data_IF_577572425420
#
_entry.id   IF_577572425420
#
_cell.length_a   1.000
_cell.length_b   1.000
_cell.length_c   1.000
_cell.angle_alpha   90.00
_cell.angle_beta   90.00
_cell.angle_gamma   90.00
#
_symmetry.space_group_name_H-M   'P 1'
#
loop_
_entity.id
_entity.type
_entity.pdbx_description
1 polymer ?
#
# COMPACT_ATOMS: atom_id res chain seq x y z
N UNK A 1 17.78 -58.08 -29.90
CA UNK A 1 16.48 -57.84 -29.65
C UNK A 1 16.15 -57.29 -28.15
N UNK A 2 16.72 -57.98 -26.81
CA UNK A 2 16.48 -57.81 -25.84
C UNK A 2 17.36 -56.42 -24.96
N UNK A 3 18.34 -55.60 -26.05
CA UNK A 3 18.47 -54.36 -25.19
C UNK A 3 17.77 -53.02 -25.89
N UNK A 4 16.83 -53.87 -26.61
CA UNK A 4 15.82 -52.41 -27.12
C UNK A 4 14.67 -52.58 -26.26
N UNK A 5 14.47 -53.67 -25.47
CA UNK A 5 13.83 -54.28 -24.26
C UNK A 5 14.03 -52.72 -23.40
N UNK A 6 15.25 -52.97 -22.66
CA UNK A 6 15.77 -52.70 -21.40
C UNK A 6 16.16 -51.23 -21.34
N UNK A 7 16.34 -50.57 -22.64
CA UNK A 7 16.04 -49.10 -22.89
C UNK A 7 15.01 -48.47 -23.03
N UNK A 8 13.67 -49.44 -23.50
CA UNK A 8 12.37 -48.83 -23.36
C UNK A 8 11.72 -48.96 -22.27
N UNK A 9 12.50 -49.86 -21.11
CA UNK A 9 11.53 -49.55 -19.61
C UNK A 9 12.21 -48.76 -19.08
N UNK A 10 13.88 -48.06 -19.29
CA UNK A 10 14.40 -47.26 -18.60
C UNK A 10 13.39 -46.04 -19.24
N UNK A 11 13.53 -45.92 -20.21
CA UNK A 11 12.76 -44.41 -20.57
C UNK A 11 10.96 -44.68 -20.29
N UNK A 12 10.48 -45.44 -19.56
CA UNK A 12 9.01 -45.62 -19.37
C UNK A 12 9.50 -44.65 -17.50
N UNK A 13 10.50 -45.45 -17.15
CA UNK A 13 10.72 -45.05 -15.51
C UNK A 13 10.94 -43.89 -15.64
N UNK A 14 11.91 -43.46 -16.68
CA UNK A 14 12.07 -41.99 -16.40
C UNK A 14 10.94 -41.00 -16.65
N UNK A 15 10.40 -41.30 -17.99
CA UNK A 15 8.96 -40.42 -17.88
C UNK A 15 7.95 -40.74 -16.61
N UNK A 16 7.65 -42.03 -16.32
CA UNK A 16 7.04 -41.84 -14.89
C UNK A 16 7.28 -41.13 -13.72
N UNK A 17 8.98 -40.94 -13.31
CA UNK A 17 9.55 -40.02 -12.38
C UNK A 17 9.05 -38.62 -12.73
N UNK A 18 9.55 -38.46 -13.96
CA UNK A 18 9.46 -36.83 -14.29
C UNK A 18 7.79 -36.29 -14.35
N UNK A 19 6.72 -37.25 -14.55
CA UNK A 19 5.40 -37.04 -13.86
C UNK A 19 5.25 -36.76 -12.55
N UNK A 20 5.59 -38.04 -11.83
CA UNK A 20 5.49 -38.01 -10.16
C UNK A 20 6.31 -36.85 -9.35
N UNK A 21 7.06 -35.90 -10.40
CA UNK A 21 7.86 -34.97 -9.80
C UNK A 21 7.36 -33.77 -10.32
N UNK A 22 6.45 -34.02 -11.24
CA UNK A 22 5.67 -32.57 -11.84
C UNK A 22 4.28 -32.69 -11.32
N UNK A 23 3.72 -33.98 -10.59
CA UNK A 23 2.74 -34.01 -9.64
C UNK A 23 3.03 -33.64 -8.30
N UNK A 24 4.20 -33.40 -7.66
CA UNK A 24 4.90 -33.15 -6.45
C UNK A 24 5.17 -32.04 -6.31
N UNK A 25 5.61 -31.41 -7.48
CA UNK A 25 6.22 -30.19 -7.71
C UNK A 25 5.09 -29.16 -7.64
N UNK A 26 3.68 -29.61 -8.14
CA UNK A 26 2.47 -28.95 -8.38
C UNK A 26 1.94 -28.13 -7.00
N UNK A 27 1.47 -29.46 -6.35
CA UNK A 27 0.82 -29.34 -4.94
C UNK A 27 1.49 -28.28 -4.26
N UNK A 28 3.43 -28.26 -3.95
CA UNK A 28 4.39 -27.33 -3.44
C UNK A 28 4.13 -26.08 -4.09
N UNK A 29 4.17 -26.16 -5.07
CA UNK A 29 4.16 -24.40 -5.50
C UNK A 29 2.95 -23.69 -5.67
N UNK A 30 1.71 -24.85 -5.33
CA UNK A 30 0.11 -24.38 -5.08
C UNK A 30 0.28 -23.90 -3.60
N UNK A 31 0.81 -24.21 -2.95
CA UNK A 31 0.82 -24.72 -1.30
C UNK A 31 1.60 -23.34 -1.05
N UNK A 32 2.66 -22.62 -1.47
CA UNK A 32 3.62 -21.50 -1.34
C UNK A 32 2.58 -20.23 -1.85
N UNK A 33 1.94 -20.53 -2.96
CA UNK A 33 1.10 -19.43 -3.12
C UNK A 33 -0.17 -18.93 -2.18
N UNK A 34 -0.35 -19.84 -1.25
CA UNK A 34 -1.38 -19.55 0.00
C UNK A 34 -0.10 -18.96 1.11
N UNK A 35 -0.74 -17.65 1.65
CA UNK A 35 -0.29 -16.97 2.52
C UNK A 35 1.13 -16.05 2.60
N UNK A 36 1.29 -15.40 1.34
CA UNK A 36 2.48 -14.49 1.52
C UNK A 36 1.30 -13.24 2.19
N UNK A 37 1.95 -12.45 3.28
CA UNK A 37 0.75 -11.45 3.73
C UNK A 37 1.55 -10.12 2.44
N UNK A 38 0.05 -9.51 2.66
CA UNK A 38 0.20 -8.18 1.58
C UNK A 38 1.44 -7.47 2.46
N UNK A 39 2.72 -6.86 1.52
CA UNK A 39 3.39 -5.85 1.78
C UNK A 39 3.05 -4.47 0.64
N UNK A 40 1.86 -4.15 -0.06
CA UNK A 40 1.08 -2.91 -0.68
C UNK A 40 0.17 -2.10 -0.12
N UNK A 41 0.44 -1.18 0.84
CA UNK A 41 -0.66 -0.20 0.99
C UNK A 41 -1.89 -0.09 -0.32
N UNK A 42 -3.20 -0.19 0.19
CA UNK A 42 -4.00 -0.02 -0.61
C UNK A 42 -4.06 1.29 -1.01
N UNK A 43 -4.35 1.68 -2.52
CA UNK A 43 -4.99 3.36 -2.88
C UNK A 43 -5.33 4.27 -1.91
N UNK A 44 -6.56 3.54 -1.56
CA UNK A 44 -7.30 3.96 -0.59
C UNK A 44 -6.79 5.05 0.65
N UNK A 45 -5.46 4.16 1.47
CA UNK A 45 -4.97 4.93 2.22
C UNK A 45 -4.28 6.05 1.94
N UNK A 46 -3.25 5.86 0.84
CA UNK A 46 -2.56 7.04 0.45
C UNK A 46 -3.79 7.84 -0.22
N UNK A 47 -4.89 8.02 -0.71
CA UNK A 47 -5.89 9.12 -0.73
C UNK A 47 -6.04 9.77 0.26
N UNK A 48 -6.46 8.57 1.48
CA UNK A 48 -7.09 9.14 3.17
C UNK A 48 -5.59 10.22 2.83
N UNK A 49 -4.68 9.90 3.25
CA UNK A 49 -3.80 10.77 3.71
C UNK A 49 -3.40 11.85 2.80
N UNK A 50 -3.72 12.28 1.59
CA UNK A 50 -3.41 12.97 0.55
C UNK A 50 -5.27 14.45 0.82
N UNK A 51 -6.02 13.45 1.33
CA UNK A 51 -7.16 14.25 1.93
C UNK A 51 -6.95 15.10 3.28
N UNK A 52 -6.30 14.48 4.42
CA UNK A 52 -6.01 15.29 5.49
C UNK A 52 -5.49 15.88 5.45
N UNK A 53 -3.97 15.96 4.54
CA UNK A 53 -3.12 17.29 4.85
C UNK A 53 -3.83 18.04 3.80
N UNK A 54 -4.98 17.95 2.54
CA UNK A 54 -5.37 18.87 1.83
C UNK A 54 -6.62 19.64 3.06
N UNK A 55 -6.82 18.78 3.95
CA UNK A 55 -8.04 19.40 4.73
C UNK A 55 -7.03 20.57 5.93
N UNK A 56 -6.08 20.24 6.35
CA UNK A 56 -5.18 20.95 7.06
C UNK A 56 -4.88 21.98 6.28
N UNK A 57 -4.42 22.05 4.78
CA UNK A 57 -4.11 23.02 4.53
C UNK A 57 -5.36 24.62 4.25
N UNK A 58 -6.77 23.70 4.14
CA UNK A 58 -8.02 24.42 3.85
C UNK A 58 -8.29 25.18 5.13
N UNK A 59 -7.39 24.07 6.46
CA UNK A 59 -7.87 24.79 7.96
C UNK A 59 -7.18 25.93 7.78
N UNK A 60 -5.49 25.98 8.03
CA UNK A 60 -4.68 27.01 8.07
C UNK A 60 -4.80 28.40 6.82
N UNK A 61 -5.42 28.42 6.06
CA UNK A 61 -5.82 29.07 4.93
C UNK A 61 -7.05 29.84 5.59
N UNK A 62 -8.11 29.02 5.97
CA UNK A 62 -9.07 29.72 6.87
C UNK A 62 -8.87 30.62 7.55
N UNK A 63 -7.73 29.85 8.80
CA UNK A 63 -7.40 30.82 10.44
C UNK A 63 -6.24 32.03 9.90
N UNK A 64 -5.58 31.52 8.93
CA UNK A 64 -4.54 32.39 8.33
C UNK A 64 -4.65 34.04 7.72
N UNK A 65 -5.99 33.73 6.77
CA UNK A 65 -6.32 34.69 5.67
C UNK A 65 -6.24 36.29 5.60
N UNK A 66 -5.79 36.94 6.97
CA UNK A 66 -5.85 38.02 7.23
C UNK A 66 -4.13 38.53 7.03
N UNK A 67 -2.80 37.81 7.19
CA UNK A 67 -2.04 37.43 7.56
C UNK A 67 -1.29 37.12 6.37
N UNK A 68 -0.81 37.84 5.18
CA UNK A 68 0.14 37.74 3.99
C UNK A 68 1.42 36.97 3.99
N UNK A 69 1.85 36.91 5.43
CA UNK A 69 3.48 36.17 5.65
C UNK A 69 2.98 34.76 6.25
N UNK A 70 1.67 34.77 7.34
CA UNK A 70 1.10 33.39 7.06
C UNK A 70 0.93 32.69 5.67
N UNK A 71 -0.21 33.74 4.98
CA UNK A 71 -0.66 32.57 3.60
C UNK A 71 0.88 32.15 2.87
N UNK A 72 1.35 33.35 2.50
CA UNK A 72 2.90 32.42 2.10
C UNK A 72 3.64 31.14 2.40
N UNK A 73 3.62 31.23 3.87
CA UNK A 73 3.64 29.73 4.43
C UNK A 73 2.88 28.67 3.82
N UNK A 74 1.62 28.70 3.83
CA UNK A 74 0.38 27.82 3.46
C UNK A 74 0.77 27.63 2.29
N UNK A 75 1.39 28.55 0.89
CA UNK A 75 1.44 28.47 0.06
C UNK A 75 2.84 27.33 -0.27
N UNK A 76 4.12 27.64 0.15
CA UNK A 76 4.88 26.84 0.28
C UNK A 76 4.78 25.48 0.84
N UNK A 77 3.83 25.45 1.95
CA UNK A 77 3.45 24.02 2.46
C UNK A 77 2.66 23.01 1.51
N UNK A 78 1.89 24.01 0.68
CA UNK A 78 1.37 23.12 -0.45
C UNK A 78 2.17 22.97 -1.61
N UNK A 79 2.73 23.54 -1.78
CA UNK A 79 3.75 22.69 -3.01
C UNK A 79 4.42 21.85 -2.48
N UNK A 80 4.92 21.73 -1.18
CA UNK A 80 5.76 20.63 -0.70
C UNK A 80 4.72 19.14 -0.50
N UNK A 81 3.73 19.71 -0.24
CA UNK A 81 2.46 18.84 0.15
C UNK A 81 2.02 18.24 -1.36
N UNK A 82 2.12 18.62 -2.63
CA UNK A 82 2.07 18.01 -4.25
C UNK A 82 3.57 17.89 -4.46
N UNK A 83 4.66 18.20 -3.98
CA UNK A 83 5.95 17.31 -4.38
C UNK A 83 6.01 15.87 -3.68
N UNK A 84 5.85 15.90 -2.32
CA UNK A 84 5.63 14.36 -1.78
C UNK A 84 4.33 13.62 -1.89
N UNK A 85 3.44 14.37 -2.30
CA UNK A 85 2.11 13.04 -3.10
C UNK A 85 2.08 12.80 -4.15
N UNK A 86 2.62 14.04 -5.34
CA UNK A 86 3.15 13.74 -6.72
C UNK A 86 4.20 13.48 -6.77
N UNK A 87 5.07 13.11 -6.55
CA UNK A 87 6.19 11.76 -6.60
C UNK A 87 5.64 10.53 -6.55
N UNK A 88 5.43 10.01 -5.33
CA UNK A 88 4.60 8.45 -5.81
C UNK A 88 3.41 8.29 -6.57
N UNK A 89 3.22 9.20 -6.85
CA UNK A 89 2.03 8.95 -7.70
C UNK A 89 2.34 8.65 -9.00
N UNK A 90 3.16 9.38 -9.47
CA UNK A 90 3.55 9.84 -10.79
C UNK A 90 4.66 8.26 -10.61
N UNK A 91 5.26 7.99 -9.80
CA UNK A 91 5.93 6.34 -9.94
C UNK A 91 5.32 5.78 -10.14
N UNK A 92 4.19 5.27 -9.29
CA UNK A 92 2.83 4.30 -9.16
C UNK A 92 2.41 4.49 -10.65
N UNK A 93 2.37 5.56 -11.73
CA UNK A 93 1.97 5.82 -12.71
C UNK A 93 2.56 5.10 -13.83
N UNK A 94 4.04 5.66 -14.01
CA UNK A 94 5.51 5.48 -15.04
C UNK A 94 5.44 4.04 -14.71
N UNK A 95 5.56 3.62 -13.20
CA UNK A 95 6.60 1.97 -12.76
C UNK A 95 5.44 0.66 -13.76
N UNK A 96 4.36 0.83 -14.50
CA UNK A 96 3.91 -0.12 -15.40
C UNK A 96 3.39 -1.18 -14.83
N UNK A 97 3.20 -1.60 -13.59
CA UNK A 97 2.98 -2.80 -12.72
C UNK A 97 1.77 -2.28 -12.33
N UNK A 98 0.32 -2.61 -13.29
CA UNK A 98 -0.43 -2.72 -12.44
C UNK A 98 -0.38 -3.50 -11.59
N UNK A 99 -0.56 -3.38 -10.54
CA UNK A 99 -0.51 -4.62 -9.05
C UNK A 99 -1.51 -5.75 -9.30
N UNK A 100 -1.53 -6.83 -9.73
CA UNK A 100 -2.59 -7.68 -9.71
C UNK A 100 -3.85 -7.50 -8.49
N UNK A 101 -3.18 -7.02 -7.63
CA UNK A 101 -3.95 -6.72 -6.05
C UNK A 101 -4.39 -5.42 -6.04
N UNK A 102 -4.28 -4.40 -6.92
CA UNK A 102 -4.38 -2.89 -7.12
C UNK A 102 -5.89 -2.59 -7.09
N UNK A 103 -6.87 -3.99 -8.06
CA UNK A 103 -8.09 -4.30 -7.93
C UNK A 103 -8.62 -4.22 -6.60
N UNK A 104 -7.71 -4.91 -5.36
CA UNK A 104 -8.45 -5.25 -4.51
C UNK A 104 -9.69 -4.13 -3.75
N UNK A 105 -10.77 -4.96 -3.67
CA UNK A 105 -11.74 -4.03 -2.64
C UNK A 105 -11.00 -3.38 -1.42
N UNK A 106 -10.83 -2.55 -1.30
CA UNK A 106 -10.19 -1.75 0.29
C UNK A 106 -10.79 -2.33 1.33
N UNK A 107 -12.24 -2.72 1.90
CA UNK A 107 -12.74 -3.57 2.61
C UNK A 107 -12.45 -5.11 2.54
N UNK A 108 -11.48 -5.50 1.73
CA UNK A 108 -10.69 -6.92 1.79
C UNK A 108 -9.25 -6.46 2.51
N UNK A 109 -8.52 -5.20 1.64
CA UNK A 109 -7.12 -4.86 2.20
C UNK A 109 -7.08 -4.66 3.97
N UNK A 110 -8.36 -4.00 4.81
CA UNK A 110 -8.80 -4.13 6.08
C UNK A 110 -8.71 -4.81 6.76
N UNK A 111 -8.99 -6.25 5.88
CA UNK A 111 -9.07 -7.53 6.85
C UNK A 111 -7.77 -8.81 6.68
N UNK A 112 -7.44 -8.48 5.82
CA UNK A 112 -6.25 -8.80 5.25
C UNK A 112 -4.97 -8.91 5.90
N UNK A 113 -4.17 -10.50 6.16
CA UNK A 113 -2.54 -9.70 6.94
C UNK A 113 -1.52 -9.24 5.86
N UNK A 114 -1.35 -8.29 6.60
CA UNK A 114 -0.33 -7.18 6.42
C UNK A 114 1.29 -7.27 6.94
N UNK A 115 1.84 -7.65 6.13
CA UNK A 115 3.32 -7.90 6.50
C UNK A 115 4.04 -6.16 7.00
N UNK A 116 4.96 -5.98 8.12
CA UNK A 116 5.50 -5.07 8.79
C UNK A 116 7.07 -5.85 9.12
N UNK A 117 8.02 -4.29 9.03
CA UNK A 117 9.12 -4.70 9.98
C UNK A 117 8.51 -5.86 10.73
N UNK A 118 7.94 -4.77 11.93
CA UNK A 118 8.06 -5.54 13.28
C UNK A 118 6.99 -6.93 13.44
N UNK A 119 6.28 -7.35 12.13
CA UNK A 119 5.78 -8.53 12.17
C UNK A 119 4.39 -8.59 11.36
N UNK A 120 3.28 -9.34 11.43
CA UNK A 120 2.43 -9.54 10.38
C UNK A 120 1.17 -8.85 11.47
N UNK A 121 0.32 -7.91 10.59
CA UNK A 121 -0.68 -6.87 11.70
C UNK A 121 -1.67 -7.28 10.39
N UNK A 122 -3.06 -6.64 10.59
CA UNK A 122 -4.22 -6.57 9.71
C UNK A 122 -4.05 -4.80 9.27
N UNK A 123 -4.75 -5.06 8.37
CA UNK A 123 -4.25 -3.98 6.96
C UNK A 123 -4.79 -2.92 7.88
N UNK A 124 -6.24 -2.68 8.31
CA UNK A 124 -6.72 -1.68 9.62
C UNK A 124 -5.65 -1.27 10.13
N UNK A 125 -4.69 -1.96 11.12
CA UNK A 125 -3.93 -1.89 12.25
C UNK A 125 -2.71 -0.69 11.00
N UNK A 126 -2.19 -1.19 10.01
CA UNK A 126 -1.21 -0.84 9.11
C UNK A 126 -2.03 0.55 8.48
N UNK A 127 -3.33 0.85 8.54
CA UNK A 127 -3.67 1.90 8.14
C UNK A 127 -3.88 3.06 9.12
N UNK A 128 -4.10 2.13 10.54
CA UNK A 128 -4.18 3.33 11.20
C UNK A 128 -2.48 3.57 11.84
N UNK A 129 -1.65 2.78 11.62
CA UNK A 129 -0.01 3.43 12.05
C UNK A 129 0.00 4.46 11.01
N UNK A 130 -0.34 4.15 10.00
CA UNK A 130 0.52 5.38 8.59
C UNK A 130 -0.91 6.48 9.11
N UNK A 131 -1.71 6.69 9.57
CA UNK A 131 -3.29 7.72 9.29
C UNK A 131 -2.81 8.53 10.50
N UNK A 132 -3.23 7.83 11.71
CA UNK A 132 -2.52 8.25 13.62
C UNK A 132 -2.45 9.59 13.26
N UNK A 133 -0.91 9.86 12.59
CA UNK A 133 -0.43 10.89 13.05
C UNK A 133 -0.53 12.42 12.44
N UNK A 134 -1.20 12.34 10.98
CA UNK A 134 -1.91 13.30 10.10
C UNK A 134 -3.10 13.80 10.86
N UNK A 135 -3.68 12.69 11.20
CA UNK A 135 -5.18 12.81 11.56
C UNK A 135 -5.27 13.69 13.16
N UNK A 136 -4.26 12.97 13.78
CA UNK A 136 -3.91 13.99 15.30
C UNK A 136 -3.67 15.58 14.97
N UNK A 137 -2.99 15.92 13.53
CA UNK A 137 -2.24 17.12 13.31
C UNK A 137 -3.23 17.83 12.95
N UNK A 138 -4.26 17.13 12.08
CA UNK A 138 -5.24 18.24 11.68
C UNK A 138 -5.87 18.22 12.59
N UNK A 139 -6.84 17.65 13.93
CA UNK A 139 -7.20 17.58 14.79
C UNK A 139 -6.55 19.10 15.36
N UNK A 140 -5.53 18.98 16.15
CA UNK A 140 -5.23 20.07 16.46
C UNK A 140 -4.95 21.23 15.94
N UNK A 141 -4.66 21.25 14.71
CA UNK A 141 -4.66 22.83 13.23
C UNK A 141 -6.42 23.10 13.69
N UNK A 142 -7.27 22.13 13.83
CA UNK A 142 -8.65 22.81 13.67
C UNK A 142 -9.06 23.30 15.00
N UNK A 143 -8.36 22.39 16.25
CA UNK A 143 -8.49 23.41 17.27
C UNK A 143 -7.77 24.68 17.79
N UNK A 144 -6.66 24.67 17.00
CA UNK A 144 -5.66 25.84 16.96
C UNK A 144 -6.46 27.01 16.33
N UNK A 145 -7.13 26.69 15.05
CA UNK A 145 -7.89 27.32 14.57
C UNK A 145 -9.31 27.79 14.74
N UNK A 146 -9.86 27.46 15.47
CA UNK A 146 -11.10 27.55 16.61
C UNK A 146 -10.51 28.67 17.52
N UNK A 147 -9.63 28.48 18.15
CA UNK A 147 -9.37 29.66 18.69
C UNK A 147 -9.04 30.77 18.57
N UNK A 148 -8.26 30.49 17.23
CA UNK A 148 -7.99 31.95 16.74
C UNK A 148 -9.11 32.61 16.28
N UNK A 149 -10.10 31.40 15.66
CA UNK A 149 -11.25 32.18 15.22
C UNK A 149 -12.43 33.72 16.26
N UNK A 150 -12.37 32.60 17.78
CA UNK A 150 -13.31 32.81 18.63
C UNK A 150 -12.20 34.50 19.19
N UNK A 151 -10.84 34.54 19.10
CA UNK A 151 -9.99 35.52 19.83
C UNK A 151 -9.91 36.52 19.08
N UNK A 152 -10.47 36.83 17.66
CA UNK A 152 -10.60 37.94 16.69
C UNK A 152 -11.79 38.35 17.30
#
# INVERSE_FOLDING_TARGET
MAMLAEVMETGLIEAELEAERKEQAAPAIMLVKMTQPNTTLHGGVFKSLALIYAALLAVFWLTFQGDEEALFMVAISAVYLAAYMGTPFLLSRVGGRVDPESNKNFAAFLREPFETWTGIVTGREAMLQVLLIPMAILIAGCGMGVIIAVSR
#
